data_IF_932981698674
#
_entry.id   IF_932981698674
#
_cell.length_a   1.000
_cell.length_b   1.000
_cell.length_c   1.000
_cell.angle_alpha   90.00
_cell.angle_beta   90.00
_cell.angle_gamma   90.00
#
_symmetry.space_group_name_H-M   'P 1'
#
loop_
_entity.id
_entity.type
_entity.pdbx_description
1 polymer ?
#
# COMPACT_ATOMS: atom_id res chain seq x y z
N UNK A 1 29.70 -9.72 3.34
CA UNK A 1 28.44 -8.91 2.92
C UNK A 1 27.31 -9.49 3.64
N UNK A 2 26.80 -9.37 4.86
CA UNK A 2 25.71 -9.64 5.34
C UNK A 2 24.45 -9.42 5.08
N UNK A 3 24.20 -9.44 3.27
CA UNK A 3 22.89 -8.86 2.54
C UNK A 3 21.53 -9.60 2.37
N UNK A 4 21.98 -10.83 2.34
CA UNK A 4 20.62 -11.72 2.24
C UNK A 4 19.53 -12.14 3.09
N UNK A 5 19.60 -12.28 4.13
CA UNK A 5 18.50 -12.66 4.96
C UNK A 5 17.78 -11.42 5.44
N UNK A 6 18.13 -9.72 5.62
CA UNK A 6 18.10 -8.86 6.00
C UNK A 6 17.05 -8.18 5.05
N UNK A 7 17.38 -8.21 3.64
CA UNK A 7 16.85 -8.03 3.00
C UNK A 7 15.47 -9.09 2.23
N UNK A 8 15.70 -10.41 2.47
CA UNK A 8 14.69 -11.27 2.14
C UNK A 8 13.56 -10.97 3.09
N UNK A 9 13.64 -10.13 4.24
CA UNK A 9 13.32 -10.09 5.87
C UNK A 9 12.33 -8.62 5.46
N UNK A 10 12.99 -8.25 4.44
CA UNK A 10 12.40 -6.58 4.27
C UNK A 10 11.53 -6.94 3.34
N UNK A 11 11.60 -7.86 2.60
CA UNK A 11 10.70 -7.80 1.75
C UNK A 11 9.81 -8.30 2.31
N UNK A 12 9.65 -9.47 2.58
CA UNK A 12 8.39 -10.35 3.24
C UNK A 12 7.87 -9.43 3.93
N UNK A 13 8.17 -8.33 4.73
CA UNK A 13 7.59 -7.60 5.73
C UNK A 13 6.53 -6.53 4.37
N UNK A 14 7.45 -6.04 3.65
CA UNK A 14 7.04 -5.12 2.98
C UNK A 14 5.46 -5.85 1.62
N UNK A 15 5.90 -6.84 1.42
CA UNK A 15 4.84 -7.50 0.99
C UNK A 15 3.26 -7.98 1.70
N UNK A 16 3.53 -8.47 2.98
CA UNK A 16 2.83 -8.47 4.35
C UNK A 16 1.90 -6.92 4.54
N UNK A 17 2.64 -5.79 4.53
CA UNK A 17 2.27 -4.61 4.78
C UNK A 17 1.33 -3.91 3.78
N UNK A 18 1.97 -4.79 2.37
CA UNK A 18 1.07 -4.19 1.21
C UNK A 18 -0.04 -4.54 1.02
N UNK A 19 -0.25 -6.24 0.97
CA UNK A 19 -0.99 -7.48 0.65
C UNK A 19 -2.18 -6.73 2.09
N UNK A 20 -2.19 -6.47 3.55
CA UNK A 20 -3.19 -6.13 4.46
C UNK A 20 -3.92 -4.60 4.62
N UNK A 21 -2.63 -3.70 3.64
CA UNK A 21 -3.21 -2.66 3.52
C UNK A 21 -4.09 -2.63 2.25
N UNK A 22 -3.42 -3.49 0.87
CA UNK A 22 -4.83 -3.41 -0.24
C UNK A 22 -6.12 -3.65 0.33
N UNK A 23 -6.12 -5.42 0.94
CA UNK A 23 -7.36 -6.07 1.50
C UNK A 23 -8.29 -4.87 1.75
N UNK A 24 -7.32 -4.09 3.40
CA UNK A 24 -8.46 -3.36 4.47
C UNK A 24 -9.33 -2.32 3.21
N UNK A 25 -8.63 -1.57 2.08
CA UNK A 25 -8.93 -0.51 1.28
C UNK A 25 -10.18 -1.35 0.20
N UNK A 26 -9.59 -2.44 -0.30
CA UNK A 26 -10.67 -2.67 -1.23
C UNK A 26 -11.89 -3.42 -0.64
N UNK A 27 -11.53 -4.76 0.18
CA UNK A 27 -12.43 -5.39 1.04
C UNK A 27 -13.59 -4.10 2.13
N UNK A 28 -12.77 -3.40 2.88
CA UNK A 28 -13.74 -2.59 3.56
C UNK A 28 -14.58 -1.58 2.91
N UNK A 29 -14.19 -1.10 1.54
CA UNK A 29 -14.95 -0.02 0.69
C UNK A 29 -15.94 0.65 1.15
N UNK A 30 -16.91 -0.40 1.11
CA UNK A 30 -18.61 -0.06 1.42
C UNK A 30 -18.56 0.60 2.83
N UNK A 31 -17.77 0.03 4.05
CA UNK A 31 -18.47 -0.07 5.14
C UNK A 31 -17.41 1.74 5.46
N UNK A 32 -16.56 1.68 5.16
CA UNK A 32 -15.70 3.25 5.81
C UNK A 32 -16.91 4.18 4.98
N UNK A 33 -16.96 3.76 3.52
CA UNK A 33 -17.98 5.14 3.43
C UNK A 33 -19.65 5.38 3.66
N UNK A 34 -19.74 4.47 3.81
CA UNK A 34 -20.94 4.50 4.90
C UNK A 34 -20.71 4.95 6.30
N UNK A 35 -19.90 4.75 6.81
CA UNK A 35 -19.74 5.44 8.65
C UNK A 35 -19.13 7.11 7.75
N UNK A 36 -18.65 7.19 6.85
CA UNK A 36 -18.63 8.55 6.20
C UNK A 36 -19.63 9.06 6.14
N UNK A 37 -20.74 8.46 5.37
CA UNK A 37 -22.21 9.00 4.80
C UNK A 37 -22.85 9.13 5.91
N UNK A 38 -23.41 8.48 6.99
CA UNK A 38 -23.96 7.91 8.41
C UNK A 38 -23.20 9.28 9.61
N UNK A 39 -21.59 8.94 9.93
CA UNK A 39 -21.83 9.40 10.79
C UNK A 39 -20.84 10.89 10.74
N UNK A 40 -20.37 11.06 9.30
CA UNK A 40 -19.91 12.75 8.91
C UNK A 40 -18.32 12.36 9.59
N UNK A 41 -17.97 11.14 10.20
CA UNK A 41 -16.62 11.44 10.94
C UNK A 41 -15.63 11.13 9.98
N UNK A 42 -14.03 11.61 10.38
CA UNK A 42 -12.59 10.90 9.47
C UNK A 42 -11.82 10.13 10.00
N UNK A 43 -11.90 10.17 11.51
CA UNK A 43 -11.22 8.96 12.55
C UNK A 43 -10.84 7.58 11.85
N UNK A 44 -11.85 7.09 11.43
CA UNK A 44 -11.95 5.75 11.08
C UNK A 44 -10.82 5.46 10.20
N UNK A 45 -10.89 6.28 9.50
CA UNK A 45 -9.66 6.26 8.03
C UNK A 45 -8.50 6.46 8.39
N UNK A 46 -8.04 6.57 9.37
CA UNK A 46 -6.84 6.43 10.73
C UNK A 46 -6.50 4.60 10.51
N UNK A 47 -7.44 3.97 10.77
CA UNK A 47 -7.28 2.55 10.86
C UNK A 47 -7.19 1.86 9.35
N UNK A 48 -7.79 2.21 8.66
CA UNK A 48 -8.00 1.76 6.83
C UNK A 48 -6.32 2.13 6.18
N UNK A 49 -6.11 3.20 6.54
CA UNK A 49 -4.68 3.64 6.05
C UNK A 49 -3.34 3.35 6.87
N UNK A 50 -3.25 2.72 7.84
CA UNK A 50 -2.79 2.71 8.58
C UNK A 50 -1.22 1.17 8.08
N UNK A 51 -0.30 1.97 7.42
CA UNK A 51 0.82 1.36 6.99
C UNK A 51 2.22 1.33 8.12
N UNK A 52 2.97 -0.21 7.72
CA UNK A 52 4.43 0.25 8.54
C UNK A 52 5.01 1.14 7.66
N UNK A 53 5.33 1.15 6.67
CA UNK A 53 5.99 1.87 5.21
C UNK A 53 6.24 3.02 5.88
N UNK A 54 5.67 4.22 6.06
CA UNK A 54 6.30 4.98 7.20
C UNK A 54 7.28 4.77 8.32
N UNK A 55 7.54 3.84 8.52
CA UNK A 55 8.56 3.59 9.64
C UNK A 55 10.17 3.04 9.37
N UNK A 56 9.61 2.53 8.03
CA UNK A 56 11.41 2.17 7.14
C UNK A 56 11.88 3.21 7.32
N UNK A 57 13.14 2.82 7.28
CA UNK A 57 14.39 3.71 7.33
C UNK A 57 14.42 3.75 5.67
N UNK A 58 15.81 5.01 4.94
CA UNK A 58 16.09 5.13 3.89
C UNK A 58 17.45 4.04 3.80
N UNK A 59 18.20 4.02 5.02
CA UNK A 59 19.07 2.50 4.67
C UNK A 59 18.42 1.32 4.39
N UNK A 60 17.23 1.34 4.93
CA UNK A 60 16.95 0.00 4.81
C UNK A 60 16.30 -0.09 3.09
N UNK A 61 15.43 0.95 2.81
CA UNK A 61 15.29 1.11 1.41
C UNK A 61 16.42 1.06 0.31
N UNK A 62 17.89 1.14 0.63
CA UNK A 62 18.93 1.38 -0.27
C UNK A 62 19.49 -0.52 -0.45
N UNK A 63 18.42 -1.00 -0.01
CA UNK A 63 18.96 -2.42 0.02
C UNK A 63 18.11 -3.18 -1.17
N UNK A 64 17.33 -2.37 -1.39
CA UNK A 64 16.12 -3.16 -2.61
C UNK A 64 16.50 -2.20 -4.23
N UNK A 65 15.94 -3.13 -4.97
CA UNK A 65 16.44 -2.38 -6.50
C UNK A 65 15.59 -1.22 -6.84
N UNK A 66 16.26 -0.58 -8.03
CA UNK A 66 15.44 1.13 -7.79
C UNK A 66 14.22 0.72 -8.20
N UNK A 67 13.77 -0.52 -9.16
CA UNK A 67 12.66 -0.29 -9.93
C UNK A 67 11.62 -0.34 -8.49
N UNK A 68 11.85 -1.52 -7.91
CA UNK A 68 10.93 -1.93 -6.90
C UNK A 68 11.11 -0.81 -5.70
N UNK A 69 11.90 -0.08 -5.64
CA UNK A 69 11.42 1.62 -4.45
C UNK A 69 10.81 2.41 -5.55
N UNK A 70 10.51 2.99 -7.03
CA UNK A 70 9.27 3.04 -7.53
C UNK A 70 8.49 2.70 -7.65
N UNK A 71 8.27 1.07 -7.57
CA UNK A 71 6.53 0.73 -7.63
C UNK A 71 6.39 0.97 -5.99
N UNK A 72 6.92 0.81 -4.99
CA UNK A 72 6.60 0.61 -3.69
C UNK A 72 6.11 2.48 -3.52
N UNK A 73 7.12 3.67 -4.04
CA UNK A 73 6.60 4.90 -3.84
C UNK A 73 5.17 4.97 -4.39
N UNK A 74 4.81 4.20 -5.90
CA UNK A 74 4.32 4.91 -6.51
C UNK A 74 2.73 4.11 -5.44
N UNK A 75 2.73 3.00 -5.24
CA UNK A 75 1.48 2.45 -4.26
C UNK A 75 1.47 3.20 -3.50
N UNK A 76 2.29 3.45 -2.59
CA UNK A 76 1.86 3.86 -1.17
C UNK A 76 1.43 5.49 -1.22
N UNK A 77 2.39 6.58 -2.28
CA UNK A 77 1.34 7.53 -2.47
C UNK A 77 -0.31 7.29 -2.98
N UNK A 78 -0.58 6.50 -3.36
CA UNK A 78 -1.82 6.45 -4.80
C UNK A 78 -2.59 6.31 -3.12
N UNK A 79 -2.33 5.66 -2.25
CA UNK A 79 -2.85 5.55 -1.09
C UNK A 79 -2.90 6.73 -0.10
N UNK A 80 -1.66 7.19 -0.24
CA UNK A 80 -2.00 8.87 0.94
C UNK A 80 -2.67 9.88 -0.04
N UNK A 81 -2.59 9.92 -1.52
CA UNK A 81 -3.67 10.51 -1.93
C UNK A 81 -5.48 10.30 -1.70
N UNK A 82 -6.00 8.79 -1.52
CA UNK A 82 -6.68 8.55 -1.53
C UNK A 82 -6.73 8.66 0.07
N UNK A 83 -6.28 8.22 0.92
CA UNK A 83 -6.33 8.88 2.23
C UNK A 83 -6.61 10.57 2.50
N UNK A 84 -5.81 11.08 1.83
CA UNK A 84 -5.87 13.11 1.76
C UNK A 84 -7.10 13.42 1.01
N UNK A 85 -7.58 12.64 0.33
CA UNK A 85 -9.26 12.72 -0.38
C UNK A 85 -10.35 12.52 0.42
N UNK A 86 -10.18 11.46 1.02
CA UNK A 86 -11.38 11.00 2.23
C UNK A 86 -11.42 11.88 3.36
N UNK A 87 -10.22 12.80 3.39
CA UNK A 87 -10.30 13.02 5.28
C UNK A 87 -10.40 14.84 4.26
N UNK A 88 -10.04 15.68 3.66
CA UNK A 88 -10.59 17.07 3.49
C UNK A 88 -11.83 16.94 2.01
N UNK A 89 -12.43 15.92 1.29
CA UNK A 89 -13.07 15.51 0.76
C UNK A 89 -14.43 17.01 1.49
N UNK A 90 -15.24 17.91 0.20
CA UNK A 90 -16.70 18.55 0.86
C UNK A 90 -17.41 18.17 0.22
N UNK A 91 -17.30 16.98 -1.01
CA UNK A 91 -17.99 16.54 -2.02
C UNK A 91 -19.22 15.84 -1.75
N UNK A 92 -20.43 15.51 -2.60
CA UNK A 92 -21.55 14.80 -2.27
C UNK A 92 -21.48 13.48 -2.05
N UNK A 93 -22.17 12.87 -1.19
CA UNK A 93 -21.54 11.34 -1.06
C UNK A 93 -21.33 10.79 -2.31
N UNK A 94 -22.59 10.81 -3.48
CA UNK A 94 -22.06 10.07 -4.43
C UNK A 94 -21.03 10.37 -5.45
N UNK A 95 -20.76 11.33 -5.70
CA UNK A 95 -19.31 12.03 -6.02
C UNK A 95 -18.23 11.22 -5.12
N UNK A 96 -18.15 11.15 -4.10
CA UNK A 96 -16.93 10.79 -3.52
C UNK A 96 -17.15 9.19 -3.92
N UNK A 97 -18.28 8.21 -3.72
CA UNK A 97 -18.25 6.73 -3.91
C UNK A 97 -17.88 6.79 -5.13
N UNK A 98 -18.04 7.21 -6.49
CA UNK A 98 -17.69 6.97 -7.85
C UNK A 98 -16.42 6.97 -7.45
N UNK A 99 -16.05 8.34 -6.83
CA UNK A 99 -14.12 8.49 -7.51
C UNK A 99 -13.60 7.72 -6.11
N UNK A 100 -13.89 7.22 -4.93
CA UNK A 100 -13.39 6.17 -4.21
C UNK A 100 -13.41 5.33 -4.91
N UNK A 101 -14.59 4.69 -5.28
CA UNK A 101 -14.22 2.78 -6.33
C UNK A 101 -13.23 3.28 -7.87
N UNK A 102 -13.19 4.59 -8.55
CA UNK A 102 -12.11 4.66 -9.27
C UNK A 102 -10.43 4.68 -8.50
N UNK A 103 -10.81 5.27 -7.28
CA UNK A 103 -9.31 5.22 -6.63
C UNK A 103 -9.19 3.75 -5.83
N UNK A 104 -9.71 3.26 -5.40
CA UNK A 104 -9.98 1.79 -5.07
C UNK A 104 -9.25 0.79 -5.99
N UNK A 105 -9.71 0.72 -7.30
CA UNK A 105 -9.10 0.16 -8.69
C UNK A 105 -7.96 0.62 -8.98
N UNK A 106 -7.81 1.97 -9.04
CA UNK A 106 -6.47 2.06 -8.74
C UNK A 106 -5.23 1.65 -7.95
N UNK A 107 -5.81 1.52 -7.01
CA UNK A 107 -5.10 1.17 -5.52
C UNK A 107 -4.60 -0.60 -5.89
N UNK A 108 -5.76 -1.30 -6.34
CA UNK A 108 -5.47 -2.70 -6.73
C UNK A 108 -4.79 -2.84 -8.14
N UNK A 109 -4.69 -2.02 -8.95
CA UNK A 109 -4.02 -2.05 -10.30
C UNK A 109 -2.54 -2.21 -9.96
N UNK A 110 -2.00 -0.69 -8.53
CA UNK A 110 -0.60 -0.43 -8.16
C UNK A 110 -0.09 -1.39 -7.54
N UNK A 111 -1.14 -2.66 -6.83
CA UNK A 111 -1.04 -3.22 -5.57
C UNK A 111 -0.59 -4.59 -6.43
N UNK A 112 -1.12 -4.99 -7.72
CA UNK A 112 -0.90 -6.32 -8.42
C UNK A 112 0.58 -5.98 -8.93
N UNK A 113 0.93 -4.94 -9.72
CA UNK A 113 2.17 -4.57 -10.03
C UNK A 113 3.23 -4.48 -8.99
N UNK A 114 3.04 -3.74 -8.11
CA UNK A 114 3.87 -3.86 -7.04
C UNK A 114 4.07 -5.67 -6.37
N UNK A 115 3.19 -6.36 -6.47
CA UNK A 115 3.49 -7.73 -5.62
C UNK A 115 4.06 -8.49 -6.86
N UNK A 116 4.35 -8.48 -8.39
CA UNK A 116 4.91 -8.88 -9.49
C UNK A 116 6.51 -8.38 -9.07
N UNK A 117 6.78 -7.03 -9.05
CA UNK A 117 8.03 -6.81 -8.75
C UNK A 117 8.61 -7.62 -7.45
N UNK A 118 7.77 -7.45 -6.06
CA UNK A 118 8.19 -8.24 -4.86
C UNK A 118 8.40 -9.27 -4.85
N UNK A 119 7.83 -10.60 -5.68
CA UNK A 119 7.74 -11.69 -6.12
C UNK A 119 9.39 -12.02 -6.81
N UNK A 120 9.46 -11.16 -8.09
CA UNK A 120 10.61 -11.42 -8.84
C UNK A 120 12.00 -11.24 -7.89
N UNK A 121 11.58 -10.13 -7.44
CA UNK A 121 13.03 -9.58 -6.29
C UNK A 121 13.34 -10.91 -4.87
N UNK A 122 12.00 -11.15 -4.98
CA UNK A 122 12.22 -12.64 -3.55
C UNK A 122 13.01 -13.54 -4.16
N UNK A 123 12.47 -14.10 -5.14
CA UNK A 123 12.89 -15.26 -6.06
C UNK A 123 14.42 -15.20 -6.96
N UNK A 124 14.78 -14.02 -7.10
CA UNK A 124 15.98 -13.61 -7.02
C UNK A 124 17.23 -13.79 -6.18
N UNK A 125 16.54 -13.12 -5.05
CA UNK A 125 17.31 -13.43 -3.63
C UNK A 125 17.71 -14.55 -3.50
N UNK A 126 16.17 -15.59 -3.61
CA UNK A 126 16.45 -17.43 -2.91
C UNK A 126 17.31 -18.13 -3.59
N UNK A 127 17.86 -17.81 -4.96
CA UNK A 127 18.40 -18.30 -5.94
C UNK A 127 19.63 -18.18 -5.63
N UNK A 128 20.03 -17.00 -5.06
CA UNK A 128 21.45 -16.66 -4.75
C UNK A 128 22.05 -16.88 -3.48
N UNK A 129 20.78 -17.42 -2.36
CA UNK A 129 21.32 -18.07 -1.12
C UNK A 129 21.59 -19.65 -1.45
N UNK A 130 21.62 -20.20 -2.47
CA UNK A 130 21.74 -21.71 -3.02
C UNK A 130 22.89 -21.85 -3.86
N UNK A 131 23.46 -20.88 -4.02
CA UNK A 131 24.91 -20.77 -4.76
C UNK A 131 25.64 -20.63 -4.53
#
# INVERSE_FOLDING_TARGET
MRVSKDTSRLLIILRQDAARLADRIITREKEYLHILSMKRTREHFNAVFRSNFKTITVQQLMLLSEELIINLEDFYNTIDDMHWYLVHTEDMPATIEDRVHAMVRDVKNKYDQLNLYLNAELETHEESDVA
#
